data_IF_639193546683
#
_entry.id   IF_639193546683
#
_cell.length_a   1.000
_cell.length_b   1.000
_cell.length_c   1.000
_cell.angle_alpha   90.00
_cell.angle_beta   90.00
_cell.angle_gamma   90.00
#
_symmetry.space_group_name_H-M   'P 1'
#
loop_
_entity.id
_entity.type
_entity.pdbx_description
1 polymer ?
#
# COMPACT_ATOMS: atom_id res chain seq x y z
N UNK A 1 1.95 10.09 -2.44
CA UNK A 1 1.71 9.08 -1.00
C UNK A 1 1.97 7.68 -1.25
N UNK A 2 2.43 7.77 -3.23
CA UNK A 2 3.15 6.10 -3.58
C UNK A 2 4.26 6.17 -4.26
N UNK A 3 5.20 7.42 -3.87
CA UNK A 3 6.38 7.41 -4.82
C UNK A 3 7.56 6.19 -4.66
N UNK A 4 7.33 5.44 -3.78
CA UNK A 4 8.32 4.83 -3.32
C UNK A 4 8.17 3.03 -3.98
N UNK A 5 7.26 2.81 -4.26
CA UNK A 5 7.09 1.49 -5.22
C UNK A 5 7.27 1.34 -6.73
N UNK A 6 7.93 2.35 -7.31
CA UNK A 6 8.45 2.63 -8.43
C UNK A 6 8.63 1.14 -9.24
N UNK A 7 9.41 0.11 -8.73
CA UNK A 7 10.17 -0.58 -9.48
C UNK A 7 8.55 -2.03 -9.83
N UNK A 8 7.82 -1.73 -9.15
CA UNK A 8 6.64 -2.47 -9.28
C UNK A 8 5.81 -1.89 -10.76
N UNK A 9 5.21 -0.93 -11.17
CA UNK A 9 4.64 0.21 -11.82
C UNK A 9 4.86 -0.39 -13.54
N UNK A 10 5.99 -0.43 -13.71
CA UNK A 10 6.19 -0.76 -15.60
C UNK A 10 5.63 -1.51 -15.75
N UNK A 11 5.89 -3.00 -15.07
CA UNK A 11 5.13 -4.74 -15.25
C UNK A 11 4.47 -4.75 -14.95
N UNK A 12 3.16 -4.09 -13.65
CA UNK A 12 1.98 -4.48 -13.79
C UNK A 12 1.24 -3.86 -15.08
N UNK A 13 1.78 -2.53 -15.76
CA UNK A 13 0.68 -2.13 -16.40
C UNK A 13 1.17 -2.78 -17.76
N UNK A 14 2.31 -3.43 -18.35
CA UNK A 14 2.39 -4.26 -19.43
C UNK A 14 1.93 -5.00 -19.64
N UNK A 15 1.63 -5.75 -18.47
CA UNK A 15 1.08 -7.41 -18.07
C UNK A 15 -0.41 -7.13 -18.16
N UNK A 16 -1.06 -5.96 -17.85
CA UNK A 16 -2.45 -5.64 -18.24
C UNK A 16 -2.66 -5.01 -19.85
N UNK A 17 -1.87 -4.22 -20.36
CA UNK A 17 -1.91 -4.48 -21.60
C UNK A 17 -2.04 -5.60 -22.81
N UNK A 18 -1.16 -6.37 -22.43
CA UNK A 18 -0.57 -7.59 -22.61
C UNK A 18 -1.67 -9.19 -22.16
N UNK A 19 -2.77 -8.44 -22.27
CA UNK A 19 -4.15 -9.03 -21.70
C UNK A 19 -4.11 -10.27 -20.64
N UNK A 20 -2.93 -9.93 -19.69
CA UNK A 20 -2.90 -10.85 -18.50
C UNK A 20 -3.78 -10.43 -17.55
N UNK A 21 -4.81 -10.64 -17.19
CA UNK A 21 -6.06 -10.61 -16.79
C UNK A 21 -5.94 -11.10 -15.08
N UNK A 22 -5.06 -11.99 -15.18
CA UNK A 22 -4.77 -12.65 -13.98
C UNK A 22 -2.55 -13.00 -13.77
N UNK A 23 -2.45 -13.08 -12.44
CA UNK A 23 -0.70 -13.00 -12.10
C UNK A 23 -1.10 -14.59 -12.28
N UNK A 24 -0.11 -14.78 -13.53
CA UNK A 24 0.28 -15.91 -13.99
C UNK A 24 1.90 -16.34 -13.34
N UNK A 25 2.31 -16.60 -12.45
CA UNK A 25 3.13 -17.01 -11.64
C UNK A 25 4.14 -17.88 -12.33
N UNK A 26 3.96 -18.62 -13.73
CA UNK A 26 4.50 -19.31 -14.67
C UNK A 26 4.64 -18.41 -15.71
N UNK A 27 4.71 -16.77 -16.35
CA UNK A 27 5.13 -16.20 -16.91
C UNK A 27 6.48 -16.13 -16.70
N UNK A 28 7.16 -16.08 -18.08
CA UNK A 28 8.91 -16.70 -18.34
C UNK A 28 9.22 -15.47 -17.14
N UNK A 29 9.22 -14.62 -17.55
CA UNK A 29 9.49 -12.99 -17.01
C UNK A 29 9.66 -13.24 -15.42
N UNK A 30 8.72 -13.67 -14.77
CA UNK A 30 8.30 -13.64 -13.04
C UNK A 30 9.20 -15.02 -12.63
N UNK A 31 9.03 -15.84 -13.62
CA UNK A 31 9.87 -17.13 -13.19
C UNK A 31 11.46 -17.08 -12.94
N UNK A 32 11.83 -15.70 -14.19
CA UNK A 32 13.07 -15.43 -13.68
C UNK A 32 13.66 -14.69 -12.26
N UNK A 33 12.68 -13.75 -12.23
CA UNK A 33 12.57 -12.94 -11.17
C UNK A 33 12.70 -13.28 -9.86
N UNK A 34 11.53 -14.51 -9.85
CA UNK A 34 11.17 -15.64 -8.58
C UNK A 34 13.10 -15.94 -8.47
N UNK A 35 13.64 -16.42 -9.71
CA UNK A 35 14.90 -17.74 -9.48
C UNK A 35 15.85 -16.75 -9.13
N UNK A 36 16.06 -15.09 -9.40
CA UNK A 36 16.73 -14.28 -8.86
C UNK A 36 16.81 -13.88 -7.40
N UNK A 37 15.86 -14.05 -6.69
CA UNK A 37 15.19 -13.73 -5.26
C UNK A 37 15.86 -15.06 -4.83
N UNK A 38 15.07 -16.13 -4.90
CA UNK A 38 15.04 -17.44 -4.62
C UNK A 38 16.55 -18.15 -4.65
N UNK A 39 17.76 -17.01 -5.50
CA UNK A 39 19.49 -17.80 -5.83
C UNK A 39 20.12 -17.09 -4.15
N UNK A 40 19.34 -16.62 -3.50
CA UNK A 40 20.02 -15.28 -2.66
C UNK A 40 19.95 -16.24 -1.52
N UNK A 41 21.09 -16.47 -0.65
CA UNK A 41 21.88 -16.77 0.42
C UNK A 41 20.26 -16.37 1.57
N UNK A 42 19.73 -17.05 2.37
CA UNK A 42 18.77 -16.67 3.58
C UNK A 42 17.26 -16.61 3.24
N UNK A 43 17.04 -16.19 1.79
CA UNK A 43 15.53 -16.81 1.34
C UNK A 43 14.62 -17.77 1.38
N UNK A 44 13.82 -18.03 2.28
CA UNK A 44 12.92 -19.30 2.04
C UNK A 44 11.58 -18.86 1.01
N UNK A 45 11.69 -19.73 -0.36
CA UNK A 45 10.88 -19.35 -1.40
C UNK A 45 9.61 -20.30 -1.02
N UNK A 46 9.45 -21.69 -0.16
CA UNK A 46 8.37 -22.51 -0.34
C UNK A 46 7.11 -21.58 -0.22
N UNK A 47 7.18 -20.80 0.40
CA UNK A 47 6.00 -19.78 0.31
C UNK A 47 6.14 -18.32 0.29
N UNK A 48 6.69 -17.86 -0.63
CA UNK A 48 7.17 -16.44 -1.20
C UNK A 48 6.23 -16.02 -1.78
N UNK A 49 5.80 -17.24 -2.85
CA UNK A 49 4.72 -16.94 -3.75
C UNK A 49 3.54 -17.05 -3.20
N UNK A 50 2.66 -17.54 -2.20
CA UNK A 50 1.91 -17.17 -1.45
C UNK A 50 1.50 -15.80 -0.73
N UNK A 51 2.72 -15.35 -0.17
CA UNK A 51 3.23 -13.85 0.46
C UNK A 51 2.80 -12.88 -1.23
N UNK A 52 3.03 -13.29 -1.60
CA UNK A 52 2.63 -12.23 -3.35
C UNK A 52 1.85 -12.65 -4.11
N UNK A 53 1.07 -14.06 -4.09
CA UNK A 53 0.52 -14.34 -5.18
C UNK A 53 -1.60 -14.42 -4.55
N UNK A 54 -1.51 -13.50 -3.36
CA UNK A 54 -2.67 -13.41 -2.50
C UNK A 54 -3.63 -12.22 -3.12
N UNK A 55 -2.65 -11.67 -4.43
CA UNK A 55 -2.79 -10.07 -4.70
C UNK A 55 -3.55 -10.48 -6.40
N UNK A 56 -5.20 -10.22 -6.26
CA UNK A 56 -5.70 -10.23 -7.95
C UNK A 56 -4.61 -9.31 -8.62
N UNK A 57 -4.65 -9.58 -9.54
CA UNK A 57 -3.87 -8.43 -10.43
C UNK A 57 -4.18 -7.36 -10.71
N UNK A 58 -5.68 -6.83 -10.39
CA UNK A 58 -6.37 -6.09 -10.45
C UNK A 58 -5.88 -4.88 -9.15
N UNK A 59 -5.54 -5.52 -8.61
CA UNK A 59 -4.94 -4.38 -7.21
C UNK A 59 -3.39 -4.29 -7.41
N UNK A 60 -2.42 -5.42 -8.30
CA UNK A 60 -1.53 -4.73 -8.80
C UNK A 60 -1.26 -3.12 -9.52
N UNK A 61 -1.84 -3.68 -10.67
CA UNK A 61 -2.49 -2.80 -11.38
C UNK A 61 -2.96 -1.25 -10.62
N UNK A 62 -4.12 -1.52 -9.76
CA UNK A 62 -3.78 -0.03 -9.32
C UNK A 62 -3.15 0.09 -8.21
N UNK A 63 -2.26 -0.51 -7.45
CA UNK A 63 -1.23 0.25 -6.68
C UNK A 63 -0.20 0.87 -7.91
N UNK A 64 -0.02 0.12 -9.36
CA UNK A 64 0.45 0.96 -9.89
C UNK A 64 0.21 2.11 -10.74
N UNK A 65 -1.05 2.22 -10.62
CA UNK A 65 -1.92 3.29 -11.27
C UNK A 65 -1.39 4.65 -10.14
N UNK A 66 -1.94 4.72 -8.83
CA UNK A 66 -1.75 5.22 -7.75
C UNK A 66 -0.09 6.08 -7.52
N UNK A 67 0.69 4.91 -7.49
CA UNK A 67 2.47 5.23 -7.64
C UNK A 67 2.11 5.95 -8.76
N UNK A 68 2.17 6.04 -10.16
CA UNK A 68 2.16 6.66 -11.40
C UNK A 68 1.58 8.11 -11.25
N UNK A 69 0.40 7.83 -10.92
CA UNK A 69 -0.42 9.44 -10.53
C UNK A 69 0.05 10.11 -9.29
N UNK A 70 0.51 9.12 -8.24
CA UNK A 70 1.02 10.25 -7.31
C UNK A 70 -0.77 10.21 -6.35
N UNK A 71 -1.96 9.74 -6.63
CA UNK A 71 -2.75 10.25 -6.37
C UNK A 71 -3.87 8.48 -6.05
N UNK A 72 -4.24 8.99 -4.63
CA UNK A 72 -4.95 8.00 -4.39
C UNK A 72 -6.55 8.03 -5.06
N UNK A 73 -7.03 7.21 -5.74
CA UNK A 73 -8.51 6.99 -6.59
C UNK A 73 -8.77 5.83 -7.20
N UNK A 74 -10.11 5.43 -6.94
CA UNK A 74 -10.96 4.50 -7.88
C UNK A 74 -9.83 3.82 -9.16
N UNK A 75 -9.86 2.76 -9.18
CA UNK A 75 -9.17 1.89 -10.35
C UNK A 75 -9.70 2.65 -12.22
N UNK A 76 -8.53 2.98 -12.45
CA UNK A 76 -8.28 3.51 -13.79
C UNK A 76 -8.69 2.05 -14.56
N UNK A 77 -9.90 1.93 -15.57
CA UNK A 77 -9.69 1.05 -16.48
C UNK A 77 -8.90 1.25 -18.04
N UNK A 78 -8.81 2.99 -18.25
CA UNK A 78 -8.38 3.17 -19.03
C UNK A 78 -9.17 3.68 -20.20
N UNK A 79 -10.71 3.46 -19.73
CA UNK A 79 -12.10 3.73 -20.59
C UNK A 79 -12.95 4.43 -20.30
N UNK A 80 -13.21 5.91 -20.73
CA UNK A 80 -13.88 6.93 -20.93
C UNK A 80 -15.37 6.34 -20.40
N UNK A 81 -15.86 5.00 -21.14
CA UNK A 81 -17.31 4.92 -21.44
C UNK A 81 -17.32 3.68 -20.40
N UNK A 82 -16.26 2.65 -19.70
CA UNK A 82 -16.70 2.27 -18.35
C UNK A 82 -16.43 3.09 -17.29
N UNK A 83 -15.83 4.05 -17.15
CA UNK A 83 -15.37 4.82 -16.27
C UNK A 83 -17.01 5.21 -15.90
N UNK A 84 -17.78 6.17 -17.43
CA UNK A 84 -19.14 6.62 -16.99
C UNK A 84 -19.86 5.63 -16.48
N UNK A 85 -19.90 4.75 -16.89
CA UNK A 85 -20.72 3.67 -16.30
C UNK A 85 -20.21 3.24 -15.12
N UNK A 86 -19.72 3.04 -14.74
CA UNK A 86 -19.27 2.77 -13.00
C UNK A 86 -19.19 4.07 -12.11
N UNK A 87 -18.74 5.28 -12.50
CA UNK A 87 -18.17 6.09 -11.83
C UNK A 87 -19.15 7.47 -11.80
N UNK A 88 -20.20 7.46 -13.35
CA UNK A 88 -20.42 8.53 -13.55
C UNK A 88 -20.21 9.90 -13.80
N UNK A 89 -18.66 9.48 -14.63
CA UNK A 89 -17.65 10.81 -14.46
C UNK A 89 -16.44 9.40 -15.77
N UNK A 90 -16.18 11.07 -16.25
CA UNK A 90 -15.41 10.65 -17.42
C UNK A 90 -13.39 10.33 -16.95
N UNK A 91 -13.37 10.34 -15.27
CA UNK A 91 -12.19 9.80 -14.83
C UNK A 91 -12.55 8.92 -13.71
N UNK A 92 -11.82 7.72 -12.91
CA UNK A 92 -11.97 7.66 -11.51
C UNK A 92 -11.93 8.94 -10.30
N UNK A 93 -12.96 8.84 -9.62
CA UNK A 93 -12.65 9.80 -8.76
C UNK A 93 -11.38 9.89 -7.05
N UNK A 94 -10.89 10.64 -7.03
CA UNK A 94 -10.21 10.83 -6.19
C UNK A 94 -10.87 10.36 -5.21
N UNK A 95 -10.07 9.64 -3.75
CA UNK A 95 -10.14 9.38 -2.27
C UNK A 95 -9.69 10.64 -1.38
N UNK A 96 -10.39 11.74 -1.34
CA UNK A 96 -10.39 12.91 -0.32
C UNK A 96 -10.18 12.48 1.24
N UNK A 97 -8.64 12.21 1.27
CA UNK A 97 -8.50 11.88 2.79
C UNK A 97 -9.01 12.90 3.76
N UNK A 98 -9.33 14.07 3.31
CA UNK A 98 -10.23 15.20 4.38
C UNK A 98 -11.85 14.82 4.41
N UNK A 99 -12.15 13.80 3.88
CA UNK A 99 -13.36 13.18 3.99
C UNK A 99 -13.12 11.97 5.10
N UNK A 100 -12.37 11.74 6.28
CA UNK A 100 -12.04 11.12 7.16
C UNK A 100 -12.82 11.61 8.40
N UNK A 101 -13.69 11.04 8.79
CA UNK A 101 -14.67 11.73 9.79
C UNK A 101 -13.52 12.18 10.40
N UNK A 102 -13.99 13.17 11.14
CA UNK A 102 -12.71 14.25 12.41
C UNK A 102 -12.80 13.64 13.33
N UNK A 103 -14.00 13.23 13.83
CA UNK A 103 -14.28 12.21 15.74
C UNK A 103 -13.86 11.27 15.31
N UNK A 104 -13.55 10.36 14.35
CA UNK A 104 -12.99 8.98 14.11
C UNK A 104 -11.62 8.30 14.84
N UNK A 105 -11.69 7.98 15.78
CA UNK A 105 -10.45 7.37 16.43
C UNK A 105 -9.03 6.93 15.48
N UNK A 106 -8.28 7.19 15.26
CA UNK A 106 -7.72 6.60 14.10
C UNK A 106 -6.03 6.67 15.00
N UNK A 107 -5.44 5.27 15.21
CA UNK A 107 -4.54 5.62 15.46
C UNK A 107 -2.79 4.94 14.30
N UNK A 108 -2.20 6.14 14.02
CA UNK A 108 -1.61 5.59 12.74
C UNK A 108 -0.05 5.57 13.11
N UNK A 109 0.87 4.39 12.81
CA UNK A 109 1.95 4.05 13.08
C UNK A 109 2.50 4.11 11.29
N UNK A 110 3.83 4.86 11.77
CA UNK A 110 4.99 4.80 10.76
C UNK A 110 6.35 4.72 11.06
N UNK A 111 7.26 4.42 10.15
CA UNK A 111 8.78 3.96 10.31
C UNK A 111 9.57 4.63 9.36
N UNK A 112 10.77 4.92 9.72
CA UNK A 112 11.70 5.57 9.58
C UNK A 112 12.25 4.55 8.33
N UNK A 113 12.99 3.61 8.20
CA UNK A 113 13.47 2.59 7.73
C UNK A 113 11.99 2.13 6.48
N UNK A 114 10.65 2.86 6.59
CA UNK A 114 9.83 1.95 5.94
C UNK A 114 9.80 2.55 4.17
N UNK A 115 9.62 1.31 3.23
CA UNK A 115 10.34 2.01 2.28
C UNK A 115 9.06 1.76 1.19
N UNK A 116 7.88 1.28 2.33
CA UNK A 116 6.50 0.79 0.78
C UNK A 116 5.99 2.13 1.49
N UNK A 117 5.87 2.52 2.97
CA UNK A 117 4.46 3.76 3.51
C UNK A 117 6.26 4.57 3.83
N UNK A 118 6.95 5.28 2.96
CA UNK A 118 7.89 6.16 3.39
C UNK A 118 7.37 7.54 3.89
N UNK A 119 8.27 7.75 4.75
CA UNK A 119 7.98 9.49 5.90
C UNK A 119 7.50 10.47 5.13
N UNK A 120 7.98 11.09 4.17
CA UNK A 120 7.26 11.77 3.02
C UNK A 120 6.06 12.03 2.76
N UNK A 121 5.59 10.52 2.08
CA UNK A 121 4.06 10.48 1.80
C UNK A 121 3.54 10.16 2.81
N UNK A 122 3.73 9.47 4.13
CA UNK A 122 2.83 9.50 5.65
C UNK A 122 2.52 11.02 5.74
N UNK A 123 3.86 12.10 5.78
CA UNK A 123 4.12 13.50 6.11
C UNK A 123 2.44 14.17 5.05
N UNK A 124 2.45 14.05 4.42
CA UNK A 124 0.87 13.91 3.12
C UNK A 124 -0.33 13.31 3.72
N UNK A 125 -0.37 12.36 3.99
CA UNK A 125 -1.36 12.09 4.69
C UNK A 125 -1.72 13.00 6.14
N UNK A 126 -0.95 13.10 6.84
CA UNK A 126 -1.03 13.72 8.16
C UNK A 126 -1.63 15.22 7.92
N UNK A 127 -0.31 15.79 6.87
CA UNK A 127 -1.27 16.85 6.11
C UNK A 127 -2.77 17.05 6.03
N UNK A 128 -3.29 16.35 5.13
CA UNK A 128 -4.56 15.84 4.43
C UNK A 128 -5.33 15.71 6.31
N UNK A 129 -4.90 15.15 7.10
CA UNK A 129 -5.73 14.96 8.30
C UNK A 129 -5.32 15.95 9.38
N UNK A 130 -5.05 17.38 9.21
CA UNK A 130 -4.59 18.41 10.10
C UNK A 130 -5.71 19.09 10.48
N UNK A 131 -7.20 18.83 10.24
CA UNK A 131 -8.20 19.48 10.84
C UNK A 131 -8.80 18.30 11.71
N UNK A 132 -8.59 17.12 11.71
CA UNK A 132 -8.76 16.11 12.97
C UNK A 132 -9.23 16.28 14.17
N UNK A 133 -9.98 16.11 14.97
CA UNK A 133 -9.80 16.36 16.56
C UNK A 133 -8.90 15.22 17.06
N UNK A 134 -7.87 16.46 17.41
CA UNK A 134 -6.54 16.38 18.22
C UNK A 134 -6.81 14.86 19.47
N UNK A 135 -7.32 15.18 19.77
CA UNK A 135 -7.64 13.54 20.79
C UNK A 135 -7.65 12.90 20.27
N UNK A 136 -8.33 12.40 18.91
CA UNK A 136 -8.72 11.34 18.21
C UNK A 136 -7.36 10.79 17.23
N UNK A 137 -6.38 11.73 17.12
CA UNK A 137 -5.63 11.26 16.51
C UNK A 137 -4.41 10.91 17.10
N UNK A 138 -3.40 9.55 17.23
CA UNK A 138 -2.55 9.32 17.49
C UNK A 138 -1.67 8.62 16.65
N UNK A 139 -0.50 9.50 16.76
CA UNK A 139 0.68 9.24 15.74
C UNK A 139 1.91 8.44 16.97
N UNK A 140 2.24 7.52 16.18
CA UNK A 140 3.28 6.42 16.33
C UNK A 140 4.58 6.58 15.26
N UNK A 141 5.45 6.82 15.88
CA UNK A 141 6.72 7.32 14.83
C UNK A 141 7.51 6.09 15.54
N UNK A 142 8.35 5.33 14.71
CA UNK A 142 9.47 4.73 14.97
C UNK A 142 10.73 4.55 13.81
N UNK A 143 11.52 5.07 14.03
CA UNK A 143 12.81 5.51 12.80
C UNK A 143 13.26 4.30 12.49
N UNK A 144 13.40 3.33 13.18
CA UNK A 144 14.54 1.64 13.06
C UNK A 144 13.30 1.14 12.49
N UNK A 145 12.08 1.17 12.36
CA UNK A 145 10.95 0.40 11.67
C UNK A 145 11.02 0.26 10.33
N UNK A 146 10.96 -0.69 9.77
CA UNK A 146 10.22 -1.17 7.99
C UNK A 146 9.61 -1.83 8.07
N UNK A 147 8.69 -1.72 6.86
CA UNK A 147 7.53 -2.11 6.33
C UNK A 147 6.82 -2.67 7.21
N UNK A 148 7.40 -4.64 7.33
CA UNK A 148 6.94 -5.80 7.89
C UNK A 148 7.17 -5.65 9.88
N UNK A 149 7.96 -4.61 10.46
CA UNK A 149 8.78 -4.67 11.43
C UNK A 149 7.24 -4.44 12.36
N UNK A 150 6.34 -3.49 11.85
CA UNK A 150 4.75 -3.83 12.01
C UNK A 150 4.30 -4.47 12.84
N UNK A 151 4.47 -6.21 11.98
CA UNK A 151 3.63 -6.83 12.19
C UNK A 151 4.88 -8.01 13.03
N UNK A 152 5.93 -8.17 12.11
CA UNK A 152 6.74 -9.25 12.79
C UNK A 152 8.11 -8.95 13.14
N UNK A 153 8.11 -7.60 13.39
CA UNK A 153 9.29 -6.97 14.65
C UNK A 153 9.59 -7.80 15.99
N UNK A 154 10.32 -8.40 15.94
CA UNK A 154 10.66 -9.17 17.61
C UNK A 154 10.12 -8.51 18.67
N UNK A 155 10.05 -7.01 18.68
CA UNK A 155 9.74 -5.97 19.94
C UNK A 155 8.22 -5.53 19.39
N UNK A 156 7.50 -5.65 18.45
CA UNK A 156 6.39 -4.95 18.10
C UNK A 156 5.16 -5.41 18.80
N UNK A 157 5.31 -6.59 19.55
CA UNK A 157 4.31 -6.21 20.82
C UNK A 157 4.50 -5.39 21.68
N UNK A 158 5.67 -4.69 22.56
CA UNK A 158 5.96 -3.65 23.06
C UNK A 158 6.18 -2.22 22.53
N UNK A 159 6.60 -2.05 21.14
CA UNK A 159 6.65 -1.09 20.44
C UNK A 159 5.25 -0.90 19.59
N UNK A 160 4.65 -1.48 19.59
CA UNK A 160 3.37 -0.98 18.36
C UNK A 160 2.08 -1.53 18.93
N UNK A 161 1.81 -2.99 19.58
CA UNK A 161 0.71 -3.21 19.83
C UNK A 161 0.11 -3.23 21.45
N UNK A 162 1.20 -2.64 22.60
CA UNK A 162 0.68 -2.86 23.60
C UNK A 162 0.41 -0.77 23.84
N UNK A 163 0.60 0.35 23.12
CA UNK A 163 0.49 1.11 22.50
C UNK A 163 -1.10 1.29 22.09
N UNK A 164 -1.47 0.15 20.66
CA UNK A 164 -2.24 0.35 19.86
C UNK A 164 -3.76 -0.22 20.90
N UNK A 165 -3.17 -1.04 22.00
CA UNK A 165 -4.45 -1.94 22.91
C UNK A 165 -4.56 -0.78 24.13
N UNK A 166 -3.56 -0.21 24.40
CA UNK A 166 -3.88 1.56 25.12
C UNK A 166 -4.99 2.51 24.45
N UNK A 167 -4.51 2.56 23.44
CA UNK A 167 -5.61 3.59 22.18
C UNK A 167 -6.96 3.28 22.73
N UNK A 168 -7.22 1.62 22.11
CA UNK A 168 -8.76 1.30 22.45
C UNK A 168 -9.04 1.18 23.22
N UNK A 169 -8.59 1.47 24.27
CA UNK A 169 -8.75 1.31 25.78
C UNK A 169 -9.59 2.85 26.60
N UNK A 170 -8.99 3.55 26.02
CA UNK A 170 -9.49 4.98 26.01
C UNK A 170 -10.56 5.64 24.71
N UNK A 171 -10.96 4.53 23.73
CA UNK A 171 -12.06 4.80 23.48
C UNK A 171 -13.74 4.64 23.80
#
# INVERSE_FOLDING_TARGET
MLRSAVLLSPIAHDLYNAGYIEFNPKAPMIVQVLKDICSKPGVDCTNLLTSFTGICNKNMIHISQMIRDGKVAKFDYNDKAESQKRYRQDTPPEYKMASIPHDLPLFLSYGGADALSDVQDVKLLLNSLKDHDGDKLVVLYRDDYAHADFVMGETAKQDVYDPLMAFFKLQ
#
